data_IF_297052349929
#
_entry.id   IF_297052349929
#
_cell.length_a   1.000
_cell.length_b   1.000
_cell.length_c   1.000
_cell.angle_alpha   90.00
_cell.angle_beta   90.00
_cell.angle_gamma   90.00
#
_symmetry.space_group_name_H-M   'P 1'
#
loop_
_entity.id
_entity.type
_entity.pdbx_description
1 polymer ?
#
# COMPACT_ATOMS: atom_id res chain seq x y z
N UNK A 1 -23.44 -7.97 -9.16
CA UNK A 1 -22.17 -8.08 -10.36
C UNK A 1 -21.06 -7.42 -9.70
N UNK A 2 -21.00 -6.44 -9.83
CA UNK A 2 -19.79 -5.81 -9.80
C UNK A 2 -18.92 -6.28 -8.39
N UNK A 3 -19.81 -6.43 -7.25
CA UNK A 3 -19.19 -6.91 -5.94
C UNK A 3 -18.63 -8.28 -5.88
N UNK A 4 -19.09 -9.19 -6.65
CA UNK A 4 -18.13 -10.92 -7.11
C UNK A 4 -16.79 -9.96 -7.42
N UNK A 5 -16.90 -9.16 -8.76
CA UNK A 5 -15.68 -8.67 -9.46
C UNK A 5 -14.56 -8.35 -9.01
N UNK A 6 -15.16 -7.48 -7.91
CA UNK A 6 -13.88 -6.77 -7.28
C UNK A 6 -13.52 -8.02 -5.89
N UNK A 7 -14.61 -8.69 -5.26
CA UNK A 7 -13.67 -9.77 -4.21
C UNK A 7 -13.05 -10.83 -5.56
N UNK A 8 -12.77 -10.88 -6.60
CA UNK A 8 -12.07 -11.51 -7.43
C UNK A 8 -11.10 -11.06 -7.41
N UNK A 9 -10.78 -9.59 -7.92
CA UNK A 9 -9.45 -8.71 -7.86
C UNK A 9 -8.88 -8.63 -6.57
N UNK A 10 -9.47 -8.60 -5.52
CA UNK A 10 -8.92 -8.83 -4.14
C UNK A 10 -8.56 -10.00 -3.94
N UNK A 11 -8.94 -11.58 -4.26
CA UNK A 11 -8.56 -12.86 -4.87
C UNK A 11 -7.13 -12.89 -5.14
N UNK A 12 -7.00 -12.30 -6.10
CA UNK A 12 -5.90 -12.27 -7.10
C UNK A 12 -4.60 -11.25 -6.27
N UNK A 13 -5.10 -10.01 -5.88
CA UNK A 13 -4.13 -9.40 -5.16
C UNK A 13 -3.42 -10.41 -3.77
N UNK A 14 -4.48 -10.92 -3.41
CA UNK A 14 -3.97 -12.03 -2.33
C UNK A 14 -3.13 -13.10 -2.97
N UNK A 15 -2.98 -13.97 -3.71
CA UNK A 15 -2.42 -14.49 -4.68
C UNK A 15 -1.01 -14.09 -5.28
N UNK A 16 -1.15 -12.96 -5.93
CA UNK A 16 -0.05 -12.31 -5.94
C UNK A 16 1.08 -12.13 -4.63
N UNK A 17 0.18 -11.31 -3.80
CA UNK A 17 1.08 -10.93 -2.60
C UNK A 17 1.77 -12.71 -2.20
N UNK A 18 0.96 -13.56 -1.59
CA UNK A 18 1.58 -14.91 -1.58
C UNK A 18 3.20 -14.83 -2.21
N UNK A 19 2.79 -14.70 -3.24
CA UNK A 19 3.80 -15.08 -4.44
C UNK A 19 4.69 -14.52 -4.48
N UNK A 20 5.24 -13.01 -4.38
CA UNK A 20 6.20 -12.34 -4.44
C UNK A 20 6.27 -11.45 -3.17
N UNK A 21 6.07 -11.73 -1.85
CA UNK A 21 6.40 -11.82 -0.52
C UNK A 21 7.81 -13.16 -0.13
N UNK A 22 7.80 -13.57 -1.49
CA UNK A 22 9.29 -14.90 -1.17
C UNK A 22 10.45 -14.56 -1.96
N UNK A 23 10.21 -13.00 -2.98
CA UNK A 23 10.99 -13.01 -3.80
C UNK A 23 12.31 -12.04 -2.94
N UNK A 24 13.59 -12.04 -3.41
CA UNK A 24 14.49 -11.50 -2.36
C UNK A 24 15.33 -10.44 -2.93
N UNK A 25 14.52 -10.51 -4.64
CA UNK A 25 15.18 -8.87 -5.04
C UNK A 25 14.01 -7.48 -4.55
N UNK A 26 14.78 -6.47 -3.76
CA UNK A 26 14.01 -5.57 -3.68
C UNK A 26 13.40 -4.66 -4.81
N UNK A 27 14.15 -4.64 -5.89
CA UNK A 27 13.38 -4.20 -7.39
C UNK A 27 12.31 -4.85 -8.01
N UNK A 28 12.24 -6.25 -7.85
CA UNK A 28 11.06 -7.04 -8.09
C UNK A 28 10.19 -7.04 -7.17
N UNK A 29 10.40 -6.50 -5.67
CA UNK A 29 9.39 -6.08 -4.69
C UNK A 29 8.53 -5.08 -5.14
N UNK A 30 9.55 -3.63 -5.46
CA UNK A 30 8.72 -2.61 -5.67
C UNK A 30 7.83 -2.33 -7.19
N UNK A 31 8.30 -3.24 -7.80
CA UNK A 31 7.84 -3.41 -9.34
C UNK A 31 6.20 -3.98 -9.04
N UNK A 32 6.49 -4.86 -8.35
CA UNK A 32 4.81 -6.25 -7.83
C UNK A 32 4.14 -5.07 -7.42
N UNK A 33 4.96 -4.16 -6.29
CA UNK A 33 3.77 -3.53 -5.43
C UNK A 33 3.03 -2.56 -6.50
N UNK A 34 3.94 -2.02 -7.65
CA UNK A 34 2.90 -1.15 -8.55
C UNK A 34 1.66 -1.94 -8.78
N UNK A 35 1.90 -2.96 -9.53
CA UNK A 35 0.78 -3.98 -10.26
C UNK A 35 -0.38 -4.04 -9.07
N UNK A 36 -0.03 -4.66 -8.06
CA UNK A 36 -0.76 -4.62 -7.06
C UNK A 36 -1.58 -3.92 -6.33
N UNK A 37 -1.18 -2.15 -6.35
CA UNK A 37 -1.70 -0.98 -6.46
C UNK A 37 -2.59 -0.71 -7.13
N UNK A 38 -2.40 -0.94 -8.58
CA UNK A 38 -3.23 -0.95 -9.68
C UNK A 38 -4.60 -1.75 -9.10
N UNK A 39 -4.36 -3.28 -8.97
CA UNK A 39 -5.35 -3.95 -8.89
C UNK A 39 -6.71 -3.83 -7.75
N UNK A 40 -5.68 -3.39 -6.73
CA UNK A 40 -6.50 -2.61 -5.30
C UNK A 40 -7.56 -1.33 -5.82
N UNK A 41 -6.43 -0.46 -6.77
CA UNK A 41 -7.55 0.59 -7.23
C UNK A 41 -8.16 0.23 -8.28
N UNK A 42 -8.47 -0.59 -8.95
CA UNK A 42 -9.50 -1.69 -10.12
C UNK A 42 -10.29 -2.09 -8.78
N UNK A 43 -10.25 -2.84 -7.74
CA UNK A 43 -11.07 -3.09 -6.51
C UNK A 43 -11.88 -2.25 -6.40
N UNK A 44 -11.10 -1.22 -5.75
CA UNK A 44 -11.73 0.17 -4.78
C UNK A 44 -12.68 0.96 -5.92
N UNK A 45 -12.53 1.04 -7.34
CA UNK A 45 -13.59 1.53 -8.58
C UNK A 45 -14.71 0.89 -8.35
N UNK A 46 -14.54 -0.71 -8.69
CA UNK A 46 -15.67 -2.01 -8.68
C UNK A 46 -16.82 -1.31 -7.42
N UNK A 47 -15.99 -1.06 -6.43
CA UNK A 47 -16.89 -1.05 -5.21
C UNK A 47 -17.31 0.20 -4.68
N UNK A 48 -16.98 1.35 -6.00
CA UNK A 48 -17.47 2.54 -5.62
C UNK A 48 -16.87 3.64 -4.86
N UNK A 49 -15.33 3.18 -4.03
CA UNK A 49 -14.91 3.35 -3.30
C UNK A 49 -13.40 4.47 -3.86
N UNK A 50 -14.28 5.66 -4.50
CA UNK A 50 -13.64 6.59 -5.49
C UNK A 50 -12.01 6.92 -4.55
N UNK A 51 -12.07 7.15 -3.63
CA UNK A 51 -10.85 7.67 -2.65
C UNK A 51 -9.83 6.85 -2.41
N UNK A 52 -10.29 5.68 -2.13
CA UNK A 52 -9.51 4.35 -1.65
C UNK A 52 -8.62 4.42 -3.50
N UNK A 53 -9.34 4.33 -4.52
CA UNK A 53 -8.82 4.16 -6.02
C UNK A 53 -8.10 4.60 -5.93
N UNK A 54 -8.38 5.86 -5.87
CA UNK A 54 -7.68 6.83 -6.91
C UNK A 54 -5.67 7.03 -5.85
N UNK A 55 -6.38 6.93 -4.75
CA UNK A 55 -4.95 6.74 -3.75
C UNK A 55 -4.44 5.73 -3.71
N UNK A 56 -4.97 4.74 -4.38
CA UNK A 56 -4.25 3.30 -4.38
C UNK A 56 -2.95 3.70 -6.02
N UNK A 57 -4.34 4.20 -6.58
CA UNK A 57 -3.15 5.01 -8.28
C UNK A 57 -2.10 5.77 -7.85
N UNK A 58 -1.81 6.50 -6.56
CA UNK A 58 -1.01 7.55 -6.42
C UNK A 58 0.21 6.31 -5.89
N UNK A 59 -0.49 5.68 -5.18
CA UNK A 59 0.42 4.95 -4.57
C UNK A 59 1.29 4.07 -5.47
N UNK A 60 0.67 3.75 -6.60
CA UNK A 60 1.15 2.74 -7.66
C UNK A 60 2.80 3.28 -8.45
N UNK A 61 1.90 5.15 -9.12
CA UNK A 61 3.03 5.87 -9.62
C UNK A 61 4.24 6.00 -8.52
N UNK A 62 4.07 6.12 -7.14
CA UNK A 62 4.97 6.86 -5.95
C UNK A 62 5.81 5.63 -6.41
N UNK A 63 5.66 4.36 -5.56
CA UNK A 63 6.10 2.96 -5.93
C UNK A 63 7.26 2.73 -7.23
N UNK A 64 6.58 3.76 -8.61
CA UNK A 64 6.95 3.52 -9.70
C UNK A 64 8.57 4.41 -9.47
N UNK A 65 8.02 5.73 -8.95
CA UNK A 65 8.97 6.58 -8.78
C UNK A 65 10.33 6.16 -8.40
N UNK A 66 10.13 5.92 -6.47
CA UNK A 66 10.55 5.07 -5.74
C UNK A 66 11.99 4.34 -6.67
N UNK A 67 11.18 3.21 -7.10
CA UNK A 67 11.56 2.38 -7.38
C UNK A 67 12.84 2.92 -8.75
N UNK A 68 12.88 3.72 -9.06
CA UNK A 68 13.41 4.62 -10.48
C UNK A 68 15.02 5.35 -9.28
N UNK A 69 14.42 5.69 -8.16
CA UNK A 69 15.65 6.31 -8.01
C UNK A 69 16.85 5.67 -7.47
N UNK A 70 16.07 4.40 -6.47
CA UNK A 70 17.10 2.93 -6.34
C UNK A 70 17.55 2.51 -7.25
N UNK A 71 17.03 2.40 -8.36
CA UNK A 71 17.98 1.77 -9.54
C UNK A 71 19.17 2.73 -9.81
N UNK A 72 19.03 3.87 -9.62
CA UNK A 72 20.23 5.06 -10.19
C UNK A 72 21.21 4.84 -8.73
N UNK A 73 20.89 4.69 -7.79
CA UNK A 73 21.61 4.22 -6.10
C UNK A 73 21.32 6.00 -5.47
N UNK A 74 20.21 6.65 -6.03
CA UNK A 74 19.83 7.95 -5.25
C UNK A 74 18.34 7.53 -4.61
N UNK A 75 18.83 8.58 -3.48
CA UNK A 75 17.32 8.58 -2.67
C UNK A 75 16.66 9.62 -2.91
N UNK A 76 15.06 8.96 -3.18
CA UNK A 76 14.74 10.23 -3.60
C UNK A 76 14.44 11.69 -3.02
N UNK A 77 14.84 13.25 -3.63
CA UNK A 77 14.83 14.43 -2.73
C UNK A 77 13.66 14.69 -1.65
N UNK A 78 13.70 15.58 -0.83
CA UNK A 78 12.54 16.11 -0.25
C UNK A 78 11.59 16.83 -1.27
N UNK A 79 12.01 17.08 -2.81
CA UNK A 79 10.54 17.93 -3.19
C UNK A 79 9.82 16.68 -3.57
N UNK A 80 10.41 15.32 -4.21
CA UNK A 80 9.79 14.65 -4.82
C UNK A 80 9.05 13.65 -3.50
N UNK A 81 9.37 14.27 -2.15
CA UNK A 81 8.90 13.63 -0.94
C UNK A 81 7.38 14.75 -0.87
N UNK A 82 7.48 15.89 -0.83
CA UNK A 82 6.51 16.65 -0.53
C UNK A 82 5.37 17.20 -1.85
N UNK A 83 5.93 16.45 -3.18
CA UNK A 83 5.03 16.62 -4.35
C UNK A 83 4.32 15.33 -3.82
N UNK A 84 4.71 14.10 -3.83
CA UNK A 84 3.36 12.96 -3.26
C UNK A 84 2.57 13.20 -2.13
N UNK A 85 3.15 13.78 -1.13
CA UNK A 85 2.60 13.93 -0.10
C UNK A 85 1.51 14.87 -0.18
N UNK A 86 1.41 16.06 -1.16
CA UNK A 86 0.35 17.10 -1.49
C UNK A 86 -0.34 16.77 -2.44
N UNK A 87 0.08 15.86 -3.48
CA UNK A 87 -0.96 15.00 -4.41
C UNK A 87 -1.66 14.08 -3.89
N UNK A 88 -1.16 13.55 -2.40
CA UNK A 88 -1.94 12.26 -1.58
C UNK A 88 -3.24 13.53 -0.80
N UNK A 89 -2.84 14.91 -0.48
CA UNK A 89 -4.05 14.98 0.25
C UNK A 89 -4.66 15.90 -0.64
N UNK A 90 -4.21 16.13 -1.69
CA UNK A 90 -5.48 17.07 -2.66
C UNK A 90 -6.28 16.17 -3.33
N UNK A 91 -5.65 15.21 -3.47
CA UNK A 91 -6.73 13.42 -4.38
C UNK A 91 -7.66 13.84 -3.35
N UNK A 92 -7.08 13.59 -2.11
CA UNK A 92 -8.39 13.14 -1.13
C UNK A 92 -8.97 14.06 -0.49
N UNK A 93 -8.83 15.46 -1.15
CA UNK A 93 -9.94 16.02 -0.66
C UNK A 93 -10.22 16.35 -1.67
N UNK A 94 -10.36 16.37 -3.08
CA UNK A 94 -11.00 16.01 -4.30
C UNK A 94 -12.22 15.17 -4.30
N UNK A 95 -11.63 13.73 -4.40
CA UNK A 95 -12.05 12.24 -3.99
C UNK A 95 -13.24 12.34 -2.97
N UNK A 96 -13.34 13.29 -2.00
CA UNK A 96 -13.51 12.91 -0.37
C UNK A 96 -15.20 11.99 -0.65
N UNK A 97 -15.08 10.97 0.20
CA UNK A 97 -16.64 10.79 -0.23
C UNK A 97 -17.72 10.16 1.07
N UNK A 98 -16.39 10.26 2.09
CA UNK A 98 -17.15 10.07 3.84
C UNK A 98 -16.03 10.07 4.52
N UNK A 99 -16.27 10.18 6.08
CA UNK A 99 -15.36 10.79 6.84
C UNK A 99 -14.25 9.49 7.09
N UNK A 100 -15.10 8.17 6.61
CA UNK A 100 -13.71 6.43 6.13
C UNK A 100 -12.64 7.13 4.95
N UNK A 101 -12.92 8.31 4.33
CA UNK A 101 -11.36 8.34 2.58
C UNK A 101 -10.49 9.17 3.61
N UNK A 102 -10.41 9.43 4.72
CA UNK A 102 -9.43 9.83 5.75
C UNK A 102 -8.56 9.03 6.26
N UNK A 103 -8.71 7.83 6.07
CA UNK A 103 -7.82 6.65 6.53
C UNK A 103 -7.06 6.43 5.30
N UNK A 104 -7.41 6.09 3.88
CA UNK A 104 -6.65 6.03 2.72
C UNK A 104 -5.65 7.27 2.73
N UNK A 105 -6.27 8.62 3.01
CA UNK A 105 -4.94 9.65 3.20
C UNK A 105 -4.15 9.60 3.85
N UNK A 106 -4.10 9.57 5.05
CA UNK A 106 -3.30 9.81 6.41
C UNK A 106 -2.07 8.06 5.95
N UNK A 107 -2.93 7.06 5.75
CA UNK A 107 -2.20 5.54 5.68
C UNK A 107 -0.88 5.87 4.50
N UNK A 108 -1.71 6.74 3.32
CA UNK A 108 -0.47 7.24 1.99
C UNK A 108 0.49 8.13 3.00
N UNK A 109 0.37 9.05 2.86
CA UNK A 109 1.45 10.15 3.67
C UNK A 109 2.03 9.64 4.90
N UNK A 110 1.89 8.42 5.57
CA UNK A 110 2.41 7.70 7.35
C UNK A 110 3.42 7.22 6.00
N UNK A 111 2.95 6.23 5.06
CA UNK A 111 3.87 5.17 4.43
C UNK A 111 4.82 5.92 3.29
N UNK A 112 4.53 7.37 2.92
CA UNK A 112 5.49 8.10 2.09
C UNK A 112 6.32 8.63 2.62
N UNK A 113 6.70 9.13 3.91
CA UNK A 113 7.32 9.82 4.38
C UNK A 113 8.28 8.39 5.08
N UNK A 114 7.96 7.05 5.61
CA UNK A 114 8.51 5.93 6.20
C UNK A 114 9.49 5.26 5.23
N UNK A 115 8.66 5.00 3.42
CA UNK A 115 10.14 4.74 2.52
C UNK A 115 10.62 5.69 2.15
N UNK A 116 10.85 6.89 2.70
CA UNK A 116 11.55 7.98 2.47
C UNK A 116 12.60 7.99 3.72
N UNK A 117 12.35 7.35 4.91
CA UNK A 117 13.04 7.40 5.41
C UNK A 117 14.65 6.19 5.32
N UNK A 118 15.82 6.52 5.63
CA UNK A 118 16.93 5.76 5.47
C UNK A 118 16.97 4.11 6.36
N UNK A 119 16.29 4.98 8.05
CA UNK A 119 16.19 3.69 8.66
C UNK A 119 14.99 2.46 8.66
N UNK A 120 15.60 1.10 8.29
CA UNK A 120 14.71 0.25 7.98
C UNK A 120 13.54 -0.42 9.21
N UNK A 121 13.85 0.52 10.18
CA UNK A 121 13.24 -0.03 11.63
C UNK A 121 11.81 1.12 11.81
N UNK A 122 12.03 2.80 10.71
CA UNK A 122 11.27 3.31 10.07
C UNK A 122 9.96 2.74 9.51
N UNK A 123 10.47 2.61 8.36
CA UNK A 123 10.16 2.18 7.18
C UNK A 123 9.09 0.87 7.73
N UNK A 124 9.33 -0.24 8.70
CA UNK A 124 8.44 -1.63 9.54
C UNK A 124 7.25 -0.60 10.16
N UNK A 125 7.92 0.43 10.92
CA UNK A 125 6.82 1.03 11.78
C UNK A 125 5.46 1.58 11.09
N UNK A 126 6.03 2.35 9.88
CA UNK A 126 4.99 2.52 9.43
C UNK A 126 4.36 1.94 8.30
N UNK A 127 4.91 0.89 7.67
CA UNK A 127 4.47 -0.18 7.13
C UNK A 127 3.41 -0.91 8.01
N UNK A 128 3.94 -1.04 8.71
CA UNK A 128 2.53 -2.17 10.16
C UNK A 128 1.50 -1.12 10.50
N UNK A 129 1.84 0.13 10.80
CA UNK A 129 0.64 1.27 11.09
C UNK A 129 -0.72 1.39 10.09
N UNK A 130 0.17 1.07 8.64
CA UNK A 130 -0.56 1.89 7.21
C UNK A 130 -1.20 0.19 6.96
N UNK A 131 -0.65 -1.27 7.11
CA UNK A 131 -1.55 -2.11 6.87
C UNK A 131 -2.85 -2.47 7.16
N UNK A 132 -2.38 -1.93 8.74
CA UNK A 132 -3.46 -1.41 9.96
C UNK A 132 -4.72 -1.29 9.86
N UNK A 133 -4.09 0.42 9.04
CA UNK A 133 -5.13 1.19 8.86
C UNK A 133 -6.16 0.69 7.50
N UNK A 134 -5.48 0.15 6.28
CA UNK A 134 -5.73 -0.17 4.86
C UNK A 134 -6.69 -1.43 5.18
N UNK A 135 -6.52 -2.57 5.97
CA UNK A 135 -7.38 -3.02 6.46
C UNK A 135 -8.69 -3.19 7.27
N UNK A 136 -8.70 -1.86 8.19
CA UNK A 136 -9.75 -1.56 8.51
C UNK A 136 -10.42 -0.79 7.62
N UNK A 137 -9.65 -0.02 6.53
CA UNK A 137 -10.49 0.77 5.56
C UNK A 137 -11.44 -0.35 4.22
N UNK A 138 -10.48 -1.46 4.18
CA UNK A 138 -10.82 -2.40 3.44
C UNK A 138 -12.20 -2.84 3.75
N UNK A 139 -12.36 -3.34 5.48
CA UNK A 139 -14.03 -3.52 5.70
C UNK A 139 -14.97 -2.79 5.73
N UNK A 140 -14.59 -1.35 5.84
CA UNK A 140 -15.62 -0.63 5.80
C UNK A 140 -16.09 -0.35 4.04
N UNK A 141 -15.60 -0.55 2.87
CA UNK A 141 -15.59 -0.46 2.24
C UNK A 141 -16.40 -1.68 1.37
N UNK A 142 -16.53 -2.93 2.44
CA UNK A 142 -16.58 -4.31 1.95
C UNK A 142 -15.80 -5.08 0.53
N UNK A 143 -14.47 -4.95 1.09
CA UNK A 143 -13.09 -5.16 -0.03
C UNK A 143 -12.53 -6.50 0.82
N UNK A 144 -13.70 -7.41 1.20
CA UNK A 144 -14.00 -8.41 2.31
C UNK A 144 -12.12 -9.07 2.04
N UNK A 145 -11.85 -9.88 1.16
CA UNK A 145 -10.78 -10.35 0.41
C UNK A 145 -9.02 -9.92 0.58
N UNK A 146 -9.53 -8.11 0.33
CA UNK A 146 -8.61 -7.37 0.58
C UNK A 146 -7.82 -7.33 2.03
N UNK A 147 -9.09 -6.97 2.85
CA UNK A 147 -9.12 -7.06 4.15
C UNK A 147 -8.54 -8.26 5.07
N UNK A 148 -8.49 -9.16 4.49
CA UNK A 148 -7.66 -10.54 4.48
C UNK A 148 -6.20 -10.66 4.25
N UNK A 149 -6.33 -10.34 3.21
CA UNK A 149 -4.79 -9.94 2.85
C UNK A 149 -4.09 -9.70 3.35
N UNK A 150 -4.88 -7.83 3.81
CA UNK A 150 -3.65 -7.31 4.69
C UNK A 150 -3.66 -7.70 6.08
N UNK A 151 -4.54 -8.02 6.89
CA UNK A 151 -4.05 -8.86 7.89
C UNK A 151 -3.33 -10.04 8.23
N UNK A 152 -3.44 -10.64 7.19
CA UNK A 152 -2.44 -11.60 6.82
C UNK A 152 -0.81 -11.19 6.51
N UNK A 153 -0.76 -10.30 5.70
CA UNK A 153 0.34 -10.05 5.80
C UNK A 153 1.18 -9.37 6.63
N UNK A 154 0.34 -8.64 7.64
CA UNK A 154 0.63 -8.19 8.92
C UNK A 154 1.08 -9.00 10.05
N UNK A 155 0.18 -9.95 9.84
CA UNK A 155 0.51 -11.21 10.84
C UNK A 155 1.91 -12.28 10.90
N UNK A 156 1.96 -12.48 9.14
CA UNK A 156 3.29 -12.71 8.93
C UNK A 156 4.08 -12.01 9.21
N UNK A 157 4.46 -10.52 8.31
CA UNK A 157 5.79 -9.65 8.70
C UNK A 157 5.92 -9.47 10.47
N UNK A 158 4.80 -9.54 11.25
CA UNK A 158 4.81 -9.89 13.01
C UNK A 158 6.41 -11.21 13.15
N UNK A 159 4.90 -12.48 12.66
CA UNK A 159 6.15 -13.40 12.73
C UNK A 159 7.33 -13.63 12.13
N UNK A 160 7.86 -13.06 11.24
CA UNK A 160 9.32 -12.90 10.38
C UNK A 160 10.32 -12.30 11.47
N UNK A 161 9.49 -10.96 12.28
CA UNK A 161 10.75 -10.06 12.82
C UNK A 161 10.77 -11.06 14.25
N UNK A 162 9.62 -11.53 14.99
CA UNK A 162 9.90 -12.31 15.85
C UNK A 162 11.12 -13.78 15.73
N UNK A 163 11.39 -14.64 14.61
CA UNK A 163 11.67 -15.44 13.97
C UNK A 163 12.76 -15.03 13.69
N UNK A 164 13.25 -13.51 13.26
CA UNK A 164 14.75 -13.15 12.63
C UNK A 164 15.45 -12.41 14.18
N UNK A 165 14.99 -12.22 14.83
CA UNK A 165 15.09 -12.20 16.59
C UNK A 165 15.71 -13.25 16.82
N UNK A 166 15.41 -14.01 17.16
CA UNK A 166 15.46 -15.46 17.52
C UNK A 166 16.96 -16.31 17.16
N UNK A 167 17.31 -15.57 15.97
CA UNK A 167 18.52 -16.41 15.39
C UNK A 167 19.96 -15.57 15.29
N UNK A 168 19.82 -14.55 15.87
CA UNK A 168 20.67 -13.45 16.44
C UNK A 168 21.35 -13.40 17.86
#
# INVERSE_FOLDING_TARGET
MLFILAQIFGFIELIITVIYVHFKSKEKIVMWSVILNLIAATQFFLLNAITGGIVSIINAIRCFVFYYYKKKDKKPSTVTLVIFISIAVLSGVITWQNIWSIIPIIATVIYTYGLWQDKVKVIRITAGIVGFGWGIYDIIVMAYVAAIQEFLQLASSVIALYTNRKKK
#
